data_IF_113598117577
#
_entry.id   IF_113598117577
#
_cell.length_a   1.000
_cell.length_b   1.000
_cell.length_c   1.000
_cell.angle_alpha   90.00
_cell.angle_beta   90.00
_cell.angle_gamma   90.00
#
_symmetry.space_group_name_H-M   'P 1'
#
loop_
_entity.id
_entity.type
_entity.pdbx_description
1 polymer ?
#
# COMPACT_ATOMS: atom_id res chain seq x y z
N UNK A 1 -4.44 8.62 25.29
CA UNK A 1 -4.49 8.14 24.08
C UNK A 1 -5.90 8.18 23.22
N UNK A 2 -7.22 8.45 23.36
CA UNK A 2 -8.18 8.90 23.23
C UNK A 2 -8.50 10.67 23.00
N UNK A 3 -7.60 11.14 24.10
CA UNK A 3 -7.66 12.22 24.09
C UNK A 3 -6.67 13.21 22.96
N UNK A 4 -5.62 11.73 22.25
CA UNK A 4 -4.54 12.54 21.28
C UNK A 4 -4.84 12.52 19.98
N UNK A 5 -5.71 11.33 19.92
CA UNK A 5 -6.36 11.02 18.78
C UNK A 5 -7.43 11.63 18.34
N UNK A 6 -7.97 12.33 19.23
CA UNK A 6 -9.08 13.69 18.95
C UNK A 6 -8.88 14.78 18.81
N UNK A 7 -7.36 14.93 19.45
CA UNK A 7 -6.96 16.27 19.01
C UNK A 7 -6.17 16.48 18.14
N UNK A 8 -5.62 15.20 17.03
CA UNK A 8 -4.75 15.27 16.03
C UNK A 8 -5.99 15.59 15.09
N UNK A 9 -7.27 14.54 15.20
CA UNK A 9 -8.65 14.65 14.41
C UNK A 9 -8.87 16.23 14.24
N UNK A 10 -9.05 16.81 15.56
CA UNK A 10 -9.39 18.19 15.60
C UNK A 10 -8.54 19.22 15.23
N UNK A 11 -7.51 18.88 15.08
CA UNK A 11 -6.48 20.15 14.24
C UNK A 11 -6.45 19.75 13.18
N UNK A 12 -6.55 18.85 12.69
CA UNK A 12 -6.73 18.55 10.97
C UNK A 12 -8.02 18.85 10.17
N UNK A 13 -8.93 18.47 11.51
CA UNK A 13 -10.38 19.59 11.18
C UNK A 13 -10.32 21.29 11.39
N UNK A 14 -9.80 21.69 12.59
CA UNK A 14 -9.67 23.09 12.27
C UNK A 14 -8.50 23.76 11.21
N UNK A 15 -7.49 22.79 10.96
CA UNK A 15 -7.18 23.19 9.89
C UNK A 15 -7.57 23.73 7.97
N UNK A 16 -8.02 22.28 8.29
CA UNK A 16 -9.38 22.50 6.96
C UNK A 16 -10.71 23.17 7.16
N UNK A 17 -10.97 23.36 8.75
CA UNK A 17 -12.16 24.51 8.82
C UNK A 17 -11.53 25.98 8.84
N UNK A 18 -10.30 26.47 8.97
CA UNK A 18 -9.25 27.27 8.41
C UNK A 18 -9.24 27.86 7.80
N UNK A 19 -8.45 27.02 6.77
CA UNK A 19 -8.48 27.12 5.52
C UNK A 19 -9.94 27.39 4.79
N UNK A 20 -11.10 26.45 5.22
CA UNK A 20 -12.87 26.79 4.78
C UNK A 20 -13.03 28.68 5.18
N UNK A 21 -12.50 28.88 5.94
CA UNK A 21 -12.57 30.50 6.27
C UNK A 21 -12.38 31.39 5.71
N UNK A 22 -11.32 31.12 4.85
CA UNK A 22 -10.29 31.97 3.86
C UNK A 22 -11.01 31.68 2.67
N UNK A 23 -12.11 30.95 2.44
CA UNK A 23 -12.87 30.97 0.83
C UNK A 23 -14.08 31.31 1.33
N UNK A 24 -14.93 32.42 1.23
CA UNK A 24 -16.17 32.55 1.23
C UNK A 24 -17.24 31.56 0.17
N UNK A 25 -17.14 30.46 0.87
CA UNK A 25 -17.72 29.01 0.31
C UNK A 25 -18.82 28.85 0.91
N UNK A 26 -19.61 29.46 1.79
CA UNK A 26 -21.01 29.64 2.60
C UNK A 26 -21.39 31.34 2.73
N UNK A 27 -20.92 31.96 1.79
CA UNK A 27 -22.05 33.44 1.51
C UNK A 27 -22.67 33.33 0.56
N UNK A 28 -24.28 33.23 0.97
CA UNK A 28 -25.30 33.36 0.26
C UNK A 28 -25.38 33.66 -1.15
N UNK A 29 -24.84 33.17 -1.99
CA UNK A 29 -25.22 32.66 -3.80
C UNK A 29 -25.94 31.27 -3.56
N UNK A 30 -26.06 30.97 -2.80
CA UNK A 30 -27.03 29.22 -2.49
C UNK A 30 -28.43 29.78 -3.83
N UNK A 31 -28.93 30.63 -3.98
CA UNK A 31 -30.17 30.78 -4.34
C UNK A 31 -30.68 31.04 -6.01
N UNK A 32 -29.26 31.49 -6.04
CA UNK A 32 -29.43 31.77 -7.90
C UNK A 32 -28.39 31.37 -8.91
N UNK A 33 -28.46 30.03 -9.00
CA UNK A 33 -28.56 29.64 -10.38
C UNK A 33 -28.86 27.93 -10.62
N UNK A 34 -30.36 28.10 -10.93
CA UNK A 34 -30.50 26.74 -11.52
C UNK A 34 -29.32 25.74 -12.61
N UNK A 35 -28.44 25.67 -12.43
CA UNK A 35 -27.80 24.53 -13.11
C UNK A 35 -28.41 23.25 -12.72
N UNK A 36 -29.01 22.58 -13.45
CA UNK A 36 -29.61 21.31 -13.23
C UNK A 36 -28.28 20.41 -12.99
N UNK A 37 -28.00 20.43 -11.73
CA UNK A 37 -27.30 19.18 -11.22
C UNK A 37 -27.11 17.94 -12.12
N UNK A 38 -26.39 17.39 -13.39
CA UNK A 38 -27.26 16.24 -13.80
C UNK A 38 -26.10 15.40 -13.06
N UNK A 39 -27.02 13.95 -12.54
CA UNK A 39 -26.80 13.47 -12.25
C UNK A 39 -25.88 12.31 -13.43
N UNK A 40 -24.90 11.96 -13.38
CA UNK A 40 -23.97 10.99 -14.26
C UNK A 40 -23.69 9.68 -13.47
N UNK A 41 -23.94 8.47 -14.58
CA UNK A 41 -24.04 7.54 -13.81
C UNK A 41 -21.85 6.91 -14.00
N UNK A 42 -21.56 6.25 -13.32
CA UNK A 42 -19.71 5.80 -12.81
C UNK A 42 -19.74 4.32 -12.80
N UNK A 43 -18.63 4.19 -13.61
CA UNK A 43 -18.42 2.78 -13.29
C UNK A 43 -17.03 2.49 -13.33
N UNK A 44 -16.10 1.20 -13.34
CA UNK A 44 -14.70 0.94 -12.76
C UNK A 44 -14.78 -0.84 -12.99
N UNK A 45 -14.03 -0.82 -13.88
CA UNK A 45 -13.73 -2.47 -13.73
C UNK A 45 -12.22 -2.18 -13.91
N UNK A 46 -11.65 -3.26 -12.73
CA UNK A 46 -10.13 -3.42 -12.43
C UNK A 46 -10.09 -5.40 -12.22
N UNK A 47 -9.34 -5.55 -13.21
CA UNK A 47 -9.13 -7.24 -13.46
C UNK A 47 -7.31 -6.91 -12.90
N UNK A 48 -6.98 -7.95 -12.04
CA UNK A 48 -5.86 -8.13 -11.78
C UNK A 48 -5.36 -9.91 -11.70
N UNK A 49 -4.21 -10.18 -12.10
CA UNK A 49 -3.76 -11.54 -12.29
C UNK A 49 -2.50 -11.53 -11.93
N UNK A 50 -2.35 -12.76 -10.82
CA UNK A 50 -0.98 -12.58 -10.03
C UNK A 50 -0.71 -14.39 -10.16
N UNK A 51 0.49 -14.00 -10.36
CA UNK A 51 1.54 -15.45 -10.71
C UNK A 51 2.63 -15.29 -9.74
N UNK A 52 2.91 -16.04 -8.55
CA UNK A 52 3.88 -15.72 -7.80
C UNK A 52 4.13 -16.82 -6.68
N UNK A 53 5.49 -17.74 -7.46
CA UNK A 53 6.15 -18.61 -6.91
C UNK A 53 7.45 -18.24 -6.10
N UNK A 54 7.31 -18.70 -4.74
CA UNK A 54 8.18 -18.64 -4.04
C UNK A 54 9.09 -19.90 -3.36
N UNK A 55 10.13 -20.07 -3.47
CA UNK A 55 11.10 -20.97 -3.28
C UNK A 55 11.91 -20.32 -2.62
N UNK A 56 11.44 -20.69 -0.63
CA UNK A 56 12.59 -20.46 0.10
C UNK A 56 12.86 -21.87 0.66
N UNK A 57 14.39 -21.54 1.19
CA UNK A 57 14.96 -22.73 1.63
C UNK A 57 14.23 -23.46 2.64
N UNK A 58 13.43 -24.69 2.92
CA UNK A 58 12.53 -25.32 4.19
C UNK A 58 13.26 -25.71 5.08
N UNK A 59 14.76 -25.99 5.05
CA UNK A 59 15.84 -26.45 6.07
C UNK A 59 16.38 -25.46 6.52
N UNK A 60 16.59 -24.15 6.23
CA UNK A 60 16.94 -23.21 7.26
C UNK A 60 16.13 -21.79 7.07
N UNK A 61 15.06 -21.84 6.02
CA UNK A 61 14.70 -20.41 6.10
C UNK A 61 13.64 -20.31 7.30
N UNK A 62 13.55 -19.22 8.43
CA UNK A 62 13.19 -18.54 9.14
C UNK A 62 12.34 -17.57 9.00
N UNK A 63 12.57 -17.31 7.84
CA UNK A 63 11.10 -16.00 7.69
C UNK A 63 9.60 -16.40 7.23
N UNK A 64 9.96 -17.06 6.19
CA UNK A 64 8.86 -17.46 5.35
C UNK A 64 8.60 -19.08 4.60
N UNK A 65 7.74 -19.45 4.18
CA UNK A 65 7.45 -20.66 3.46
C UNK A 65 7.76 -20.88 2.25
N UNK A 66 7.97 -21.61 1.44
CA UNK A 66 7.34 -21.62 0.22
C UNK A 66 6.31 -22.05 -0.26
N UNK A 67 5.46 -21.07 -0.97
CA UNK A 67 3.86 -20.94 -1.42
C UNK A 67 4.25 -20.86 -3.01
N UNK A 68 3.14 -21.39 -3.83
CA UNK A 68 2.90 -20.39 -5.20
C UNK A 68 1.27 -19.89 -4.75
N UNK A 69 1.18 -18.70 -5.54
CA UNK A 69 0.23 -17.80 -5.26
C UNK A 69 -0.21 -18.21 -6.85
N UNK A 70 -1.07 -18.53 -7.16
CA UNK A 70 -1.78 -17.93 -8.68
C UNK A 70 -3.70 -18.05 -8.64
N UNK A 71 -3.30 -16.36 -8.62
CA UNK A 71 -4.96 -15.81 -8.84
C UNK A 71 -5.51 -14.47 -9.83
N UNK A 72 -7.17 -14.35 -9.69
CA UNK A 72 -6.98 -13.90 -10.08
C UNK A 72 -8.25 -12.61 -9.75
N UNK A 73 -8.29 -11.67 -9.81
CA UNK A 73 -9.34 -10.89 -8.92
C UNK A 73 -9.89 -9.66 -9.96
N UNK A 74 -11.07 -9.73 -9.98
CA UNK A 74 -12.39 -9.24 -10.90
C UNK A 74 -12.87 -8.08 -9.29
N UNK A 75 -13.16 -6.75 -9.55
CA UNK A 75 -13.65 -5.29 -9.10
C UNK A 75 -14.11 -4.35 -9.80
N UNK A 76 -15.57 -5.16 -9.98
CA UNK A 76 -16.72 -4.61 -10.83
C UNK A 76 -17.19 -3.46 -10.08
N UNK A 77 -17.31 -2.19 -10.65
CA UNK A 77 -18.09 -1.10 -9.61
C UNK A 77 -18.95 -0.03 -10.61
N UNK A 78 -20.01 0.26 -10.14
CA UNK A 78 -20.89 1.19 -10.37
C UNK A 78 -21.57 2.04 -9.55
N UNK A 79 -22.15 3.23 -9.91
CA UNK A 79 -22.49 4.52 -9.09
C UNK A 79 -22.59 5.36 -9.85
N UNK A 80 -22.85 6.52 -9.08
CA UNK A 80 -23.69 7.38 -9.56
C UNK A 80 -22.55 9.00 -9.31
N UNK A 81 -22.40 9.72 -10.24
CA UNK A 81 -21.55 11.26 -9.75
C UNK A 81 -22.26 12.57 -10.02
N UNK A 82 -22.23 13.34 -9.48
CA UNK A 82 -22.15 14.77 -9.75
C UNK A 82 -20.86 15.95 -9.14
N UNK A 83 -21.27 16.76 -10.60
CA UNK A 83 -20.42 17.73 -10.38
C UNK A 83 -21.04 19.14 -10.48
N UNK A 84 -20.51 19.64 -9.42
CA UNK A 84 -20.38 21.30 -8.80
C UNK A 84 -19.56 21.95 -9.35
N UNK A 85 -20.14 22.45 -10.80
CA UNK A 85 -18.97 23.19 -11.95
C UNK A 85 -18.02 22.84 -12.15
N UNK A 86 -16.66 23.25 -12.22
CA UNK A 86 -15.47 22.84 -12.39
C UNK A 86 -14.89 22.57 -11.25
N UNK A 87 -15.40 22.96 -9.73
CA UNK A 87 -14.91 22.63 -8.54
C UNK A 87 -14.86 21.74 -7.38
N UNK A 88 -16.10 20.88 -7.56
CA UNK A 88 -16.42 19.70 -7.02
C UNK A 88 -16.32 18.75 -7.81
N UNK A 89 -16.09 17.57 -7.75
CA UNK A 89 -16.90 16.42 -8.19
C UNK A 89 -17.45 15.32 -6.66
N UNK A 90 -18.58 14.60 -6.46
CA UNK A 90 -18.93 14.18 -5.58
C UNK A 90 -19.17 12.43 -6.18
N UNK A 91 -19.21 11.35 -5.81
CA UNK A 91 -19.53 9.91 -6.51
C UNK A 91 -19.57 9.18 -5.20
N UNK A 92 -20.80 8.48 -5.70
CA UNK A 92 -20.51 7.11 -4.87
C UNK A 92 -21.21 6.01 -5.26
N UNK A 93 -20.59 4.66 -5.08
CA UNK A 93 -20.06 3.49 -5.74
C UNK A 93 -20.39 2.93 -4.66
N UNK A 94 -20.84 1.66 -5.59
CA UNK A 94 -21.31 0.30 -5.48
C UNK A 94 -20.75 -1.18 -5.82
N UNK A 95 -20.14 -1.82 -5.30
CA UNK A 95 -19.16 -3.00 -6.20
C UNK A 95 -19.02 -4.21 -5.50
N UNK A 96 -18.12 -4.99 -5.93
CA UNK A 96 -17.88 -6.21 -5.23
C UNK A 96 -16.41 -6.98 -5.59
N UNK A 97 -15.88 -7.34 -4.70
CA UNK A 97 -14.56 -7.95 -4.53
C UNK A 97 -14.28 -9.28 -4.89
N UNK A 98 -14.03 -9.74 -5.93
CA UNK A 98 -13.90 -11.66 -6.48
C UNK A 98 -12.27 -11.69 -6.95
N UNK A 99 -12.00 -12.74 -5.86
CA UNK A 99 -10.83 -13.35 -6.16
C UNK A 99 -10.98 -15.01 -6.08
N UNK A 100 -10.38 -14.99 -7.63
CA UNK A 100 -10.49 -16.68 -7.73
C UNK A 100 -8.95 -17.00 -7.32
N UNK A 101 -8.26 -17.93 -6.46
CA UNK A 101 -7.02 -18.65 -6.30
C UNK A 101 -7.53 -20.05 -7.43
N UNK A 102 -6.40 -19.86 -8.56
CA UNK A 102 -6.48 -21.18 -9.34
C UNK A 102 -6.13 -22.38 -8.78
N UNK A 103 -6.34 -23.57 -9.21
CA UNK A 103 -6.64 -24.93 -8.79
C UNK A 103 -7.37 -25.60 -7.21
N UNK A 104 -7.83 -24.10 -6.52
CA UNK A 104 -8.80 -24.14 -5.68
C UNK A 104 -10.43 -24.22 -6.09
N UNK A 105 -10.90 -25.70 -5.86
CA UNK A 105 -12.36 -25.90 -6.15
C UNK A 105 -12.83 -26.25 -4.69
N UNK A 106 -14.76 -26.14 -4.67
CA UNK A 106 -15.31 -26.44 -3.71
C UNK A 106 -14.60 -28.37 -3.49
N UNK A 107 -14.34 -29.36 -4.42
CA UNK A 107 -14.47 -30.56 -4.67
C UNK A 107 -12.87 -30.83 -3.81
N UNK A 108 -11.67 -30.06 -3.89
CA UNK A 108 -10.96 -30.38 -3.09
C UNK A 108 -10.97 -29.15 -1.68
N UNK A 109 -11.86 -28.73 -1.41
CA UNK A 109 -11.69 -27.68 -0.13
C UNK A 109 -10.97 -28.26 0.76
N UNK A 110 -11.62 -29.29 1.37
CA UNK A 110 -10.37 -30.17 2.11
C UNK A 110 -8.48 -30.02 2.77
N UNK A 111 -8.36 -29.81 1.22
CA UNK A 111 -6.90 -30.36 1.00
C UNK A 111 -6.19 -28.59 0.77
N UNK A 112 -7.48 -27.55 0.34
CA UNK A 112 -6.17 -26.12 0.11
C UNK A 112 -7.10 -25.27 1.29
N UNK A 113 -8.10 -25.62 2.36
CA UNK A 113 -8.41 -25.02 3.26
C UNK A 113 -9.70 -24.11 2.84
N UNK A 114 -11.19 -23.93 3.38
CA UNK A 114 -12.38 -23.38 2.86
C UNK A 114 -12.07 -22.03 2.34
N UNK A 115 -11.61 -21.08 3.53
CA UNK A 115 -11.07 -19.94 3.14
C UNK A 115 -10.30 -19.56 1.58
N UNK A 116 -9.69 -20.29 1.28
CA UNK A 116 -9.36 -20.26 -0.72
C UNK A 116 -10.97 -20.71 -1.55
N UNK A 117 -11.58 -21.31 -1.03
CA UNK A 117 -12.30 -21.08 -2.15
C UNK A 117 -13.67 -20.47 -2.33
N UNK A 118 -13.33 -19.37 -1.07
CA UNK A 118 -14.20 -18.43 -1.49
C UNK A 118 -14.04 -17.41 -2.38
N UNK A 119 -14.40 -17.42 -3.47
CA UNK A 119 -14.80 -15.94 -4.63
C UNK A 119 -15.13 -14.82 -4.31
N UNK A 120 -16.12 -14.67 -3.48
CA UNK A 120 -16.78 -12.97 -2.60
C UNK A 120 -15.87 -13.07 -1.47
N UNK A 121 -15.21 -11.56 -1.66
CA UNK A 121 -14.24 -11.58 -0.72
C UNK A 121 -15.32 -10.10 -0.04
N UNK A 122 -15.44 -9.61 -0.61
CA UNK A 122 -15.86 -8.27 0.20
C UNK A 122 -16.60 -7.31 -0.66
N UNK A 123 -17.69 -6.64 -0.30
CA UNK A 123 -18.54 -5.54 -0.87
C UNK A 123 -18.05 -4.51 -0.79
N UNK A 124 -17.80 -3.76 -1.89
CA UNK A 124 -17.38 -2.22 -2.07
C UNK A 124 -18.21 -1.11 -1.78
N UNK A 125 -18.65 0.02 -1.07
CA UNK A 125 -18.92 1.16 -0.66
C UNK A 125 -18.49 1.90 -0.40
N UNK A 126 -18.30 3.26 -1.08
CA UNK A 126 -17.71 4.35 -1.00
C UNK A 126 -18.35 5.50 -1.45
N UNK A 127 -17.87 6.43 -0.59
CA UNK A 127 -18.12 7.99 -1.19
C UNK A 127 -16.66 8.57 -1.74
N UNK A 128 -16.73 8.89 -2.36
CA UNK A 128 -15.74 9.79 -2.77
C UNK A 128 -16.13 11.29 -3.29
N UNK A 129 -15.24 12.35 -2.65
CA UNK A 129 -15.11 13.67 -2.74
C UNK A 129 -13.85 14.16 -3.78
N UNK A 130 -14.51 14.73 -4.57
CA UNK A 130 -12.47 15.37 -5.21
C UNK A 130 -12.94 16.61 -5.36
N UNK A 131 -12.03 17.80 -4.94
CA UNK A 131 -12.14 19.27 -4.85
C UNK A 131 -11.41 19.72 -5.53
N UNK A 132 -11.26 21.06 -6.20
CA UNK A 132 -9.82 21.98 -6.53
C UNK A 132 -10.17 22.94 -6.06
N UNK A 133 -9.20 23.26 -5.21
CA UNK A 133 -9.00 24.99 -4.54
C UNK A 133 -7.34 25.40 -5.34
N UNK A 134 -7.50 26.54 -5.79
CA UNK A 134 -6.39 26.91 -6.67
C UNK A 134 -5.43 25.52 -7.17
N UNK A 135 -4.25 25.21 -6.63
CA UNK A 135 -3.06 24.54 -7.36
C UNK A 135 -3.80 23.51 -6.70
N UNK A 136 -4.38 23.09 -5.57
CA UNK A 136 -4.12 21.66 -4.55
C UNK A 136 -5.80 20.93 -5.16
N UNK A 137 -5.68 19.72 -5.77
CA UNK A 137 -6.58 18.75 -5.79
C UNK A 137 -6.74 17.73 -4.67
N UNK A 138 -7.84 17.89 -3.73
CA UNK A 138 -8.36 17.03 -2.58
C UNK A 138 -9.29 16.07 -2.98
N UNK A 139 -8.56 14.99 -2.71
CA UNK A 139 -9.32 13.99 -2.83
C UNK A 139 -9.52 13.27 -1.47
N UNK A 140 -11.15 12.77 -0.88
CA UNK A 140 -11.57 12.33 0.05
C UNK A 140 -12.31 10.83 -0.60
N UNK A 141 -12.04 9.48 0.07
CA UNK A 141 -12.91 8.17 0.24
C UNK A 141 -13.18 7.97 1.65
N UNK A 142 -14.48 7.90 1.20
CA UNK A 142 -14.87 7.19 3.00
C UNK A 142 -15.82 5.79 2.69
N UNK A 143 -15.53 4.66 3.29
CA UNK A 143 -16.44 3.36 3.32
C UNK A 143 -15.32 2.55 2.83
N UNK A 144 -15.49 1.32 2.51
CA UNK A 144 -15.10 0.35 1.78
C UNK A 144 -14.46 0.10 0.22
N UNK A 145 -12.89 0.91 0.49
CA UNK A 145 -13.18 0.99 -1.20
C UNK A 145 -11.13 0.72 -1.09
N UNK A 146 -11.17 0.38 -2.96
CA UNK A 146 -9.69 -0.38 -3.31
C UNK A 146 -8.82 0.33 -2.62
N UNK A 147 -7.75 -0.11 -1.91
CA UNK A 147 -6.39 0.15 -1.80
C UNK A 147 -5.59 1.12 -2.86
N UNK A 148 -5.25 0.55 -3.67
CA UNK A 148 -4.81 1.01 -5.15
C UNK A 148 -5.51 3.00 -5.61
N UNK A 149 -6.34 3.13 -4.85
CA UNK A 149 -6.73 4.64 -4.57
C UNK A 149 -5.50 5.46 -3.67
N UNK A 150 -5.14 4.86 -3.28
CA UNK A 150 -4.07 4.93 -2.18
C UNK A 150 -2.77 5.35 -3.15
N UNK A 151 -1.47 6.63 -3.39
CA UNK A 151 -0.78 6.67 -4.14
C UNK A 151 0.71 6.67 -3.96
N UNK A 152 0.27 6.86 -2.34
CA UNK A 152 1.47 6.39 -1.39
C UNK A 152 2.18 5.56 -1.16
N UNK A 153 3.61 5.18 -1.10
CA UNK A 153 4.48 4.62 -1.89
C UNK A 153 4.16 3.41 -0.44
N UNK A 154 3.24 2.59 -0.48
CA UNK A 154 3.37 1.63 1.00
C UNK A 154 4.51 0.28 0.55
N UNK A 155 5.69 0.75 0.53
CA UNK A 155 6.92 -0.15 0.68
C UNK A 155 6.80 -1.34 1.26
N UNK A 156 7.74 -2.24 1.36
CA UNK A 156 7.06 -3.37 1.40
C UNK A 156 7.62 -3.38 3.08
N UNK A 157 8.39 -2.67 3.33
CA UNK A 157 8.46 -2.46 5.18
C UNK A 157 6.94 -2.41 5.68
N UNK A 158 6.02 -2.06 5.19
CA UNK A 158 4.63 -1.35 5.82
C UNK A 158 3.37 -2.12 5.28
N UNK A 159 3.67 -3.28 4.03
CA UNK A 159 2.97 -4.07 3.28
C UNK A 159 3.56 -4.86 3.09
N UNK A 160 3.63 -6.20 2.90
CA UNK A 160 3.83 -7.04 1.65
C UNK A 160 3.12 -7.39 0.30
N UNK A 161 3.84 -8.21 0.02
CA UNK A 161 3.42 -7.83 -1.80
C UNK A 161 2.24 -8.56 -1.35
N UNK A 162 2.03 -9.84 -0.88
CA UNK A 162 0.86 -10.78 -0.61
C UNK A 162 -0.67 -9.83 0.30
N UNK A 163 -0.10 -9.49 0.99
CA UNK A 163 -1.40 -8.16 1.75
C UNK A 163 -1.49 -7.48 0.78
N UNK A 164 -0.56 -6.64 -0.15
CA UNK A 164 -1.11 -6.11 -0.96
C UNK A 164 -2.41 -6.55 -2.18
N UNK A 165 -1.95 -7.91 -2.53
CA UNK A 165 -2.99 -8.66 -3.21
C UNK A 165 -4.38 -9.23 -2.79
N UNK A 166 -3.73 -9.59 -1.27
CA UNK A 166 -5.26 -10.22 -0.36
C UNK A 166 -5.69 -9.55 0.43
N UNK A 167 -5.45 -8.65 0.86
CA UNK A 167 -6.16 -7.41 1.37
C UNK A 167 -6.09 -6.06 1.01
N UNK A 168 -6.87 -5.89 -0.68
CA UNK A 168 -6.42 -5.15 -1.49
C UNK A 168 -7.90 -3.85 -1.25
N UNK A 169 -8.33 -3.89 -0.25
CA UNK A 169 -9.08 -2.73 0.28
C UNK A 169 -8.83 -1.64 1.34
N UNK A 170 -9.47 -1.04 1.93
CA UNK A 170 -9.42 -0.01 2.85
C UNK A 170 -10.22 0.33 3.40
N UNK A 171 -10.84 -0.43 4.71
CA UNK A 171 -12.28 -0.20 5.24
C UNK A 171 -12.45 1.12 6.27
N UNK A 172 -12.39 2.44 5.75
CA UNK A 172 -12.41 3.32 6.58
C UNK A 172 -12.14 5.04 5.58
N UNK A 173 -11.50 5.75 5.90
CA UNK A 173 -10.75 6.78 5.63
C UNK A 173 -9.70 6.94 4.69
N UNK A 174 -9.37 7.89 3.51
CA UNK A 174 -8.09 8.17 2.69
C UNK A 174 -8.47 9.76 2.05
N UNK A 175 -8.11 10.44 3.02
CA UNK A 175 -7.62 11.91 2.60
C UNK A 175 -6.38 12.13 1.75
N UNK A 176 -5.95 12.81 0.44
CA UNK A 176 -5.54 12.68 -0.22
C UNK A 176 -5.42 14.64 -0.69
N UNK A 177 -3.76 15.39 -0.68
CA UNK A 177 -4.09 16.48 -1.38
C UNK A 177 -2.58 16.63 -2.09
N UNK A 178 -3.31 16.71 -3.50
CA UNK A 178 -2.17 16.82 -4.50
C UNK A 178 -1.98 18.18 -5.04
N UNK A 179 -0.48 18.54 -4.95
CA UNK A 179 -0.42 19.36 -5.55
C UNK A 179 0.77 19.24 -6.81
N UNK A 180 1.29 20.36 -7.83
CA UNK A 180 1.92 20.31 -8.71
C UNK A 180 3.30 19.52 -8.57
N UNK A 181 4.15 19.69 -7.09
CA UNK A 181 5.38 19.27 -7.06
C UNK A 181 5.24 18.40 -5.44
N UNK A 182 4.18 18.44 -4.79
CA UNK A 182 4.03 17.31 -3.72
C UNK A 182 2.37 16.69 -3.44
N UNK A 183 2.98 15.77 -2.70
CA UNK A 183 1.91 14.80 -2.44
C UNK A 183 1.99 14.29 -0.82
N UNK A 184 0.15 14.51 -0.33
CA UNK A 184 0.37 14.41 0.76
C UNK A 184 -1.01 13.20 1.38
N UNK A 185 -0.86 12.20 1.98
CA UNK A 185 -2.41 11.18 2.07
C UNK A 185 -2.07 11.17 3.67
N UNK A 186 -3.37 10.98 3.98
CA UNK A 186 -3.38 10.55 5.26
C UNK A 186 -4.87 9.65 5.26
N UNK A 187 -4.45 8.24 5.88
CA UNK A 187 -5.83 7.04 5.77
C UNK A 187 -5.89 6.32 7.32
N UNK A 188 -7.36 5.95 7.53
CA UNK A 188 -7.22 5.06 8.30
C UNK A 188 -7.94 3.97 7.95
N UNK A 189 -7.87 2.91 8.42
CA UNK A 189 -7.82 1.04 7.74
C UNK A 189 -8.45 0.90 9.17
N UNK A 190 -9.62 0.20 8.95
CA UNK A 190 -10.08 -0.57 9.90
C UNK A 190 -10.29 -2.22 9.59
N UNK A 191 -9.04 -2.81 10.62
CA UNK A 191 -9.05 -4.30 10.21
C UNK A 191 -9.29 -5.22 10.88
N UNK A 192 -10.35 -4.42 12.30
CA UNK A 192 -11.79 -5.61 12.52
C UNK A 192 -11.77 -4.79 13.78
N UNK A 193 -13.20 -5.38 14.67
CA UNK A 193 -13.89 -4.59 15.32
C UNK A 193 -13.82 -5.23 16.91
N UNK A 194 -13.62 -4.82 17.73
CA UNK A 194 -13.96 -5.58 19.24
C UNK A 194 -14.97 -6.82 19.62
N UNK A 195 -14.55 -7.29 20.02
CA UNK A 195 -15.94 -8.85 20.32
C UNK A 195 -15.19 -9.62 20.82
N UNK A 196 -15.99 -10.73 21.20
CA UNK A 196 -15.83 -11.81 22.18
C UNK A 196 -14.58 -12.58 21.50
N UNK A 197 -14.09 -13.28 19.95
CA UNK A 197 -13.40 -13.48 19.61
C UNK A 197 -12.96 -12.79 18.70
N UNK A 198 -12.83 -11.70 18.64
CA UNK A 198 -12.51 -10.16 17.47
C UNK A 198 -11.54 -9.29 18.55
N UNK A 199 -10.32 -9.17 17.75
CA UNK A 199 -9.34 -7.66 18.33
C UNK A 199 -9.81 -6.59 17.50
N UNK A 200 -9.55 -5.63 18.40
CA UNK A 200 -9.82 -4.16 17.40
C UNK A 200 -8.29 -3.89 16.75
N UNK A 201 -8.61 -3.70 15.79
CA UNK A 201 -7.82 -3.27 14.99
C UNK A 201 -7.39 -2.34 14.10
N UNK A 202 -6.37 -1.77 14.37
CA UNK A 202 -6.82 -0.16 12.98
C UNK A 202 -5.05 0.27 12.58
N UNK A 203 -5.16 0.49 11.31
CA UNK A 203 -3.96 1.09 10.54
C UNK A 203 -3.83 2.93 10.25
N UNK A 204 -3.61 3.64 10.65
CA UNK A 204 -3.45 4.74 10.89
C UNK A 204 -2.15 5.30 9.91
N UNK A 205 -2.25 5.71 7.90
CA UNK A 205 -1.52 5.87 7.58
C UNK A 205 -0.86 7.05 7.38
N UNK A 206 0.06 7.79 6.78
CA UNK A 206 0.44 9.08 6.72
C UNK A 206 1.74 9.20 5.20
N UNK A 207 1.53 9.55 4.23
CA UNK A 207 2.78 9.41 3.34
C UNK A 207 2.49 10.83 2.82
N UNK A 208 3.71 11.06 2.70
CA UNK A 208 4.13 12.67 1.69
C UNK A 208 5.16 12.61 1.78
N UNK A 209 5.52 13.38 0.01
CA UNK A 209 6.35 13.59 -1.00
C UNK A 209 6.50 15.19 -1.70
N UNK A 210 7.56 15.56 -1.82
CA UNK A 210 7.68 16.79 -2.25
C UNK A 210 8.88 16.84 -2.92
N UNK A 211 9.00 17.14 -4.27
CA UNK A 211 9.45 17.53 -5.65
C UNK A 211 10.55 18.84 -5.07
N UNK A 212 11.52 18.51 -4.71
CA UNK A 212 12.87 19.63 -4.44
C UNK A 212 13.18 20.38 -5.37
N UNK A 213 13.45 19.68 -6.19
CA UNK A 213 14.55 19.89 -7.21
C UNK A 213 13.90 18.97 -8.73
N UNK A 214 14.64 19.19 -9.70
CA UNK A 214 14.02 18.41 -11.15
C UNK A 214 14.42 16.75 -10.80
N UNK A 215 15.52 16.25 -9.95
CA UNK A 215 15.80 14.96 -9.66
C UNK A 215 16.16 14.83 -8.28
N UNK A 216 15.90 15.92 -7.27
CA UNK A 216 15.76 15.65 -5.65
C UNK A 216 14.10 15.51 -5.36
N UNK A 217 14.19 14.57 -4.39
CA UNK A 217 12.91 15.16 -3.37
C UNK A 217 12.48 14.20 -2.13
N UNK A 218 12.33 14.80 -0.76
CA UNK A 218 12.01 14.38 0.34
C UNK A 218 10.89 14.25 0.54
N UNK A 219 10.75 13.24 1.71
CA UNK A 219 9.49 12.56 1.98
C UNK A 219 9.42 11.71 3.30
N UNK A 220 8.28 11.54 3.44
CA UNK A 220 7.81 10.52 4.65
C UNK A 220 6.85 9.05 4.26
N UNK A 221 6.89 8.13 5.04
CA UNK A 221 6.34 7.15 5.36
C UNK A 221 5.72 6.77 6.82
N UNK A 222 4.72 6.97 7.16
CA UNK A 222 4.48 6.75 8.77
C UNK A 222 3.15 5.57 8.53
N UNK A 223 3.13 4.56 9.55
CA UNK A 223 2.15 4.15 10.25
C UNK A 223 2.13 3.47 11.25
N UNK A 224 1.10 4.27 12.39
CA UNK A 224 0.70 3.37 13.77
C UNK A 224 -0.43 2.52 13.48
N UNK A 225 0.10 1.33 13.46
CA UNK A 225 -0.68 -0.05 14.13
C UNK A 225 -1.41 -0.36 15.34
N UNK A 226 -2.68 -0.18 15.55
CA UNK A 226 -3.09 -0.16 16.84
C UNK A 226 -3.89 -1.71 16.60
N UNK A 227 -3.09 -3.03 18.06
CA UNK A 227 -3.92 -3.96 18.09
C UNK A 227 -4.47 -4.19 19.08
N UNK A 228 -5.76 -4.08 19.43
CA UNK A 228 -6.03 -4.13 21.01
C UNK A 228 -6.60 -5.72 21.47
N UNK A 229 -7.33 -5.44 22.98
CA UNK A 229 -7.88 -6.84 23.24
C UNK A 229 -8.87 -7.13 22.49
N UNK A 230 -9.62 -8.79 22.65
CA UNK A 230 -10.79 -9.14 22.90
C UNK A 230 -11.50 -9.13 24.11
N UNK A 231 -12.81 -9.52 24.03
CA UNK A 231 -13.09 -9.92 25.85
C UNK A 231 -12.61 -10.62 26.49
N UNK A 232 -12.57 -11.82 25.66
CA UNK A 232 -12.23 -13.07 26.39
C UNK A 232 -9.89 -12.65 27.03
N UNK A 233 -9.64 -12.43 26.04
CA UNK A 233 -8.31 -11.77 26.37
C UNK A 233 -7.90 -10.72 26.28
N UNK A 234 -7.23 -9.85 27.81
CA UNK A 234 -6.62 -8.67 27.33
C UNK A 234 -5.73 -8.29 26.69
N UNK A 235 -4.76 -7.12 26.95
CA UNK A 235 -3.96 -7.07 26.02
C UNK A 235 -3.61 -6.08 24.78
N UNK A 236 -2.98 -5.26 25.07
CA UNK A 236 -2.27 -3.50 23.83
C UNK A 236 -0.86 -3.75 23.07
N UNK A 237 -1.20 -4.00 21.46
CA UNK A 237 -0.16 -3.99 21.24
C UNK A 237 0.53 -2.34 20.17
N UNK A 238 1.27 -1.37 20.60
CA UNK A 238 1.42 -0.40 19.90
C UNK A 238 2.10 -0.42 18.95
N UNK A 239 2.69 -0.93 17.75
CA UNK A 239 3.29 -0.57 17.09
C UNK A 239 3.11 0.23 16.06
N UNK A 240 4.36 1.27 15.63
CA UNK A 240 4.67 2.36 14.93
C UNK A 240 5.79 1.89 14.62
N UNK A 241 5.79 2.70 13.27
CA UNK A 241 6.83 2.70 11.83
C UNK A 241 7.08 4.03 11.57
N UNK A 242 8.14 4.90 10.91
CA UNK A 242 8.31 6.21 10.50
C UNK A 242 9.32 5.49 9.65
N UNK A 243 9.57 6.44 8.51
CA UNK A 243 10.65 6.25 7.53
C UNK A 243 10.82 7.49 6.71
N UNK A 244 11.24 8.33 6.90
CA UNK A 244 11.60 9.67 6.26
C UNK A 244 12.68 9.39 5.33
N UNK A 245 12.66 10.17 4.07
CA UNK A 245 13.45 9.55 2.64
C UNK A 245 13.90 10.93 2.16
N UNK A 246 14.49 10.54 1.49
CA UNK A 246 15.57 11.21 0.24
C UNK A 246 15.80 10.34 -0.89
N UNK A 247 14.90 10.76 -2.20
CA UNK A 247 15.21 10.17 -3.15
C UNK A 247 15.98 11.17 -4.56
N UNK A 248 16.89 10.75 -5.07
CA UNK A 248 17.67 10.86 -6.38
C UNK A 248 16.69 10.48 -7.45
N UNK A 249 16.32 10.79 -8.12
CA UNK A 249 15.77 10.54 -9.44
C UNK A 249 15.52 10.79 -10.59
N UNK A 250 16.37 10.40 -11.68
CA UNK A 250 16.74 10.95 -12.94
C UNK A 250 15.49 10.05 -13.89
N UNK A 251 14.37 10.47 -14.31
CA UNK A 251 13.40 9.80 -15.43
C UNK A 251 13.95 9.78 -17.21
N UNK A 252 14.98 10.91 -17.15
CA UNK A 252 15.33 10.42 -18.09
C UNK A 252 17.20 10.67 -18.38
N UNK A 253 17.54 10.09 -18.13
CA UNK A 253 19.36 10.40 -17.94
C UNK A 253 20.01 9.06 -19.35
N UNK A 254 20.25 10.23 -20.56
CA UNK A 254 20.47 8.78 -21.31
C UNK A 254 21.63 8.45 -21.04
N UNK A 255 21.30 7.33 -21.64
CA UNK A 255 20.98 5.91 -22.36
C UNK A 255 19.50 5.33 -21.22
N UNK A 256 19.92 5.90 -20.23
CA UNK A 256 18.60 4.96 -18.54
C UNK A 256 17.34 5.81 -19.12
N UNK A 257 16.10 4.73 -19.04
CA UNK A 257 14.97 5.06 -18.95
C UNK A 257 14.49 5.93 -17.56
N UNK A 258 15.54 5.23 -15.99
CA UNK A 258 14.86 5.54 -15.26
C UNK A 258 16.14 4.76 -14.22
N UNK A 259 16.72 5.59 -13.39
CA UNK A 259 17.74 6.30 -12.60
C UNK A 259 17.51 6.86 -11.47
N UNK A 260 17.13 5.77 -10.12
CA UNK A 260 16.81 6.35 -8.91
C UNK A 260 17.42 5.93 -7.72
N UNK A 261 17.92 6.63 -6.65
CA UNK A 261 17.97 6.39 -5.68
C UNK A 261 17.83 6.97 -4.27
N UNK A 262 16.99 5.73 -3.38
CA UNK A 262 16.36 6.69 -2.43
C UNK A 262 17.34 5.94 -0.87
N UNK A 263 17.23 6.55 0.00
CA UNK A 263 18.16 6.57 1.19
C UNK A 263 16.77 6.84 2.17
N UNK A 264 16.45 5.90 3.13
CA UNK A 264 15.44 6.07 4.13
C UNK A 264 16.30 5.44 4.99
N UNK A 265 15.33 6.15 6.60
CA UNK A 265 15.51 5.95 8.02
C UNK A 265 14.56 5.58 8.31
N UNK A 266 14.40 4.07 9.07
CA UNK A 266 13.38 3.41 9.73
C UNK A 266 13.42 3.58 11.31
N UNK A 267 12.33 3.66 11.30
CA UNK A 267 12.41 4.14 13.19
C UNK A 267 10.93 3.54 13.74
N UNK A 268 11.18 1.75 14.53
CA UNK A 268 10.05 1.74 14.64
C UNK A 268 9.94 2.12 16.54
N UNK A 269 8.76 1.91 16.76
CA UNK A 269 8.55 2.24 17.86
C UNK A 269 6.86 1.62 18.92
N UNK A 270 7.73 0.81 19.17
CA UNK A 270 6.69 -1.03 19.57
C UNK A 270 6.73 -1.25 21.26
N UNK A 271 5.04 -1.32 21.33
CA UNK A 271 5.28 -1.95 22.80
C UNK A 271 3.96 -2.62 22.95
N UNK A 272 4.28 -3.89 23.42
CA UNK A 272 3.55 -5.07 24.39
C UNK A 272 3.34 -4.57 25.54
N UNK A 273 1.56 -3.67 25.94
CA UNK A 273 1.87 -3.47 27.24
C UNK A 273 1.67 -4.32 28.27
N UNK A 274 1.51 -5.85 28.13
CA UNK A 274 1.42 -7.04 28.83
C UNK A 274 2.95 -7.43 28.99
N UNK A 275 3.28 -7.36 28.69
CA UNK A 275 4.75 -7.59 28.65
C UNK A 275 5.66 -5.93 29.35
N UNK A 276 5.40 -5.31 29.00
CA UNK A 276 6.22 -3.68 29.39
C UNK A 276 5.80 -2.79 29.31
N UNK A 277 5.79 -1.93 30.14
CA UNK A 277 4.91 -0.51 30.00
C UNK A 277 6.42 0.68 29.11
N UNK A 278 7.60 -0.41 29.02
CA UNK A 278 8.60 1.13 28.12
C UNK A 278 8.30 0.54 26.40
N UNK A 279 8.49 1.52 25.82
CA UNK A 279 8.95 1.32 24.53
C UNK A 279 9.90 0.91 23.82
N UNK A 280 10.27 -0.15 23.36
CA UNK A 280 11.47 -0.70 21.97
C UNK A 280 11.26 0.18 20.99
N UNK A 281 12.84 0.89 20.35
CA UNK A 281 12.66 1.47 19.40
C UNK A 281 13.94 0.67 18.73
N UNK A 282 13.01 -0.17 17.87
CA UNK A 282 14.06 -0.68 16.68
C UNK A 282 14.20 0.53 15.32
N UNK A 283 15.59 0.41 15.21
CA UNK A 283 16.33 1.56 13.62
C UNK A 283 16.55 0.28 12.96
N UNK A 284 16.86 1.23 11.82
CA UNK A 284 17.99 0.84 10.69
C UNK A 284 18.16 1.99 9.49
N UNK A 285 18.68 1.63 8.22
CA UNK A 285 18.80 2.25 7.23
C UNK A 285 18.25 1.87 6.27
N UNK A 286 17.69 2.18 5.15
CA UNK A 286 17.82 1.38 4.33
C UNK A 286 18.19 2.25 2.59
N UNK A 287 18.56 1.65 1.70
CA UNK A 287 19.09 1.82 0.17
C UNK A 287 18.27 1.52 -0.64
N UNK A 288 17.32 2.14 -1.31
CA UNK A 288 16.71 1.67 -2.69
C UNK A 288 17.55 2.06 -3.71
N UNK A 289 17.70 1.39 -4.79
CA UNK A 289 18.33 1.50 -6.04
C UNK A 289 17.71 0.66 -6.88
N UNK A 290 17.54 1.92 -8.17
CA UNK A 290 16.17 1.21 -9.46
C UNK A 290 17.00 1.49 -10.50
N UNK A 291 17.35 1.09 -11.66
CA UNK A 291 18.02 0.89 -12.95
C UNK A 291 16.98 0.82 -13.78
N UNK A 292 16.82 1.61 -15.19
CA UNK A 292 15.89 0.64 -15.74
C UNK A 292 16.58 1.48 -16.99
N UNK A 293 16.48 0.70 -18.38
CA UNK A 293 16.67 0.63 -19.70
C UNK A 293 15.52 -0.65 -20.63
N UNK A 294 15.04 0.15 -21.99
CA UNK A 294 14.73 -1.17 -22.62
C UNK A 294 12.93 -1.71 -22.10
N UNK A 295 12.63 -1.34 -21.37
CA UNK A 295 11.90 -2.07 -20.23
C UNK A 295 12.24 -2.81 -19.07
N UNK A 296 13.82 -3.58 -19.58
CA UNK A 296 14.36 -4.01 -18.23
C UNK A 296 14.81 -3.08 -17.43
N UNK A 297 14.96 -3.52 -15.75
CA UNK A 297 15.40 -3.07 -15.14
C UNK A 297 16.09 -3.66 -14.03
N UNK A 298 16.38 -3.28 -12.86
CA UNK A 298 17.31 -3.78 -11.98
C UNK A 298 16.67 -2.95 -10.71
N UNK A 299 15.88 -3.76 -9.67
CA UNK A 299 15.62 -2.80 -8.47
C UNK A 299 16.69 -3.33 -7.14
N UNK A 300 17.05 -2.89 -6.56
CA UNK A 300 17.54 -3.34 -5.21
C UNK A 300 17.59 -2.39 -4.07
N UNK A 301 17.13 -3.49 -2.50
CA UNK A 301 16.57 -2.69 -1.37
C UNK A 301 17.76 -3.37 -0.54
N UNK A 302 18.57 -2.82 0.04
CA UNK A 302 19.60 -3.24 0.87
C UNK A 302 18.67 -2.26 2.24
N UNK A 303 18.26 -3.39 3.44
CA UNK A 303 18.12 -2.58 4.80
C UNK A 303 19.26 -3.42 5.81
N UNK A 304 19.82 -2.37 6.63
CA UNK A 304 20.74 -2.39 7.67
C UNK A 304 20.34 -1.87 8.97
N UNK A 305 20.13 -2.75 9.77
CA UNK A 305 19.18 -2.60 11.22
C UNK A 305 18.86 -3.56 12.18
N UNK A 306 18.54 -3.15 12.83
CA UNK A 306 17.42 -4.02 13.89
C UNK A 306 16.40 -4.79 13.67
N UNK A 307 15.92 -5.71 13.94
CA UNK A 307 14.75 -6.27 13.88
C UNK A 307 13.43 -5.06 13.99
N UNK A 308 12.83 -4.78 12.64
CA UNK A 308 11.91 -4.61 12.79
C UNK A 308 10.35 -4.76 13.44
N UNK A 309 10.16 -5.72 13.51
CA UNK A 309 9.49 -6.97 14.28
C UNK A 309 10.10 -7.54 15.32
N UNK A 310 10.08 -6.76 16.97
CA UNK A 310 10.25 -7.37 17.93
C UNK A 310 9.59 -8.37 18.39
N UNK A 311 8.31 -8.27 18.27
CA UNK A 311 7.07 -9.04 18.67
C UNK A 311 6.45 -9.90 18.44
N UNK A 312 7.16 -10.61 16.93
CA UNK A 312 6.30 -11.41 16.24
C UNK A 312 6.28 -12.64 16.94
N UNK A 313 7.55 -13.18 17.83
CA UNK A 313 7.43 -14.52 17.91
C UNK A 313 6.53 -14.78 18.78
N UNK A 314 6.32 -13.27 20.26
CA UNK A 314 5.46 -13.25 21.32
C UNK A 314 4.06 -13.93 21.38
N UNK A 315 3.71 -14.18 22.27
CA UNK A 315 2.26 -14.36 22.16
C UNK A 315 1.49 -13.59 22.86
N UNK A 316 0.39 -13.55 22.61
CA UNK A 316 -0.86 -13.07 23.42
C UNK A 316 -1.49 -13.63 24.84
N UNK A 317 -2.10 -13.57 25.83
CA UNK A 317 -2.60 -13.50 26.76
C UNK A 317 -4.00 -14.87 26.58
N UNK A 318 -3.90 -14.97 25.18
CA UNK A 318 -4.48 -16.49 24.96
C UNK A 318 -3.43 -17.39 24.24
N UNK A 319 -2.59 -17.28 24.52
CA UNK A 319 -1.42 -18.30 23.93
C UNK A 319 -1.32 -17.83 22.70
N UNK A 320 -1.75 -17.25 21.48
CA UNK A 320 -1.38 -16.74 19.99
C UNK A 320 -0.42 -16.21 19.67
N UNK A 321 0.22 -16.68 18.65
CA UNK A 321 1.20 -15.90 17.87
C UNK A 321 1.44 -14.57 17.37
N UNK A 322 1.45 -13.49 17.83
CA UNK A 322 1.32 -12.31 16.96
C UNK A 322 1.62 -12.00 15.53
N UNK A 323 2.93 -13.09 15.01
CA UNK A 323 3.40 -13.13 13.92
C UNK A 323 2.94 -11.79 13.03
N UNK A 324 2.09 -12.40 11.94
CA UNK A 324 1.37 -11.52 10.92
C UNK A 324 -0.15 -11.13 10.81
N UNK A 325 -0.65 -11.19 12.21
CA UNK A 325 -1.12 -10.70 13.09
C UNK A 325 -1.00 -8.91 13.39
N UNK A 326 0.31 -8.66 13.83
CA UNK A 326 0.73 -7.92 14.42
C UNK A 326 1.53 -6.80 13.27
N UNK A 327 2.28 -7.95 12.41
CA UNK A 327 3.17 -7.09 11.01
C UNK A 327 2.56 -7.57 9.95
N UNK A 328 2.31 -6.42 9.01
CA UNK A 328 1.82 -6.93 7.60
C UNK A 328 3.20 -6.38 6.77
N UNK A 329 4.18 -5.87 6.79
CA UNK A 329 5.69 -6.10 5.78
C UNK A 329 6.00 -7.18 5.82
N UNK A 330 7.23 -7.03 4.62
CA UNK A 330 7.40 -8.48 4.29
C UNK A 330 8.63 -9.11 5.93
N UNK A 331 8.17 -10.20 6.18
CA UNK A 331 8.68 -10.79 6.80
C UNK A 331 10.37 -11.02 7.32
N UNK A 332 11.27 -10.28 5.93
CA UNK A 332 12.79 -10.51 6.16
C UNK A 332 13.01 -9.31 7.04
N UNK A 333 12.31 -8.33 7.21
CA UNK A 333 12.35 -7.26 8.17
C UNK A 333 12.35 -7.52 9.76
N UNK A 334 12.59 -9.00 9.91
CA UNK A 334 12.61 -9.82 10.97
C UNK A 334 13.90 -10.33 11.35
N UNK A 335 15.28 -9.47 11.50
CA UNK A 335 16.12 -9.69 11.47
C UNK A 335 16.62 -10.68 12.87
N UNK A 336 17.35 -11.76 12.57
CA UNK A 336 17.69 -12.49 13.47
C UNK A 336 16.62 -13.20 13.87
N UNK A 337 15.58 -14.00 13.43
CA UNK A 337 14.18 -14.53 13.70
C UNK A 337 14.32 -15.71 14.82
N UNK A 338 15.37 -16.19 15.02
CA UNK A 338 15.49 -17.47 16.48
C UNK A 338 16.25 -17.09 17.09
N UNK A 339 16.96 -15.98 17.42
CA UNK A 339 18.19 -16.06 18.95
C UNK A 339 17.27 -14.88 19.45
N UNK A 340 15.87 -14.15 19.50
CA UNK A 340 15.26 -13.63 20.43
C UNK A 340 15.91 -11.93 20.36
N UNK A 341 17.03 -11.69 19.84
CA UNK A 341 17.97 -10.77 19.94
C UNK A 341 17.92 -9.47 19.32
N UNK A 342 16.69 -9.18 19.49
CA UNK A 342 16.27 -7.58 18.63
C UNK A 342 17.13 -6.18 18.39
N UNK A 343 18.38 -6.82 19.28
CA UNK A 343 18.82 -5.78 19.76
C UNK A 343 20.36 -5.69 18.51
N UNK A 344 20.74 -7.07 18.20
CA UNK A 344 21.73 -7.08 16.72
C UNK A 344 21.20 -6.47 15.51
N UNK A 345 22.06 -5.97 14.99
CA UNK A 345 22.00 -5.37 13.74
C UNK A 345 22.56 -6.32 12.53
N UNK A 346 21.64 -6.93 11.75
CA UNK A 346 21.35 -6.98 10.74
C UNK A 346 21.28 -7.27 9.50
N UNK A 347 21.30 -7.72 8.34
CA UNK A 347 21.30 -7.28 7.08
C UNK A 347 20.33 -8.25 6.06
N UNK A 348 19.67 -7.49 5.48
CA UNK A 348 18.42 -8.10 4.87
C UNK A 348 18.96 -7.28 3.13
N UNK A 349 18.98 -7.92 2.02
CA UNK A 349 18.98 -7.67 0.89
C UNK A 349 17.86 -8.16 -0.12
N UNK A 350 17.11 -8.01 -0.97
CA UNK A 350 16.49 -8.32 -2.17
C UNK A 350 17.02 -7.16 -3.45
N UNK A 351 17.42 -7.91 -4.26
CA UNK A 351 17.52 -8.02 -5.66
C UNK A 351 16.09 -8.55 -6.56
N UNK A 352 15.38 -7.57 -7.11
CA UNK A 352 14.84 -7.71 -8.42
C UNK A 352 15.09 -6.95 -9.41
N UNK A 353 14.71 -8.22 -10.60
CA UNK A 353 15.55 -8.09 -12.00
C UNK A 353 13.84 -8.33 -12.64
N UNK A 354 13.42 -7.33 -12.90
CA UNK A 354 11.82 -7.11 -14.04
C UNK A 354 12.36 -6.82 -15.27
N UNK A 355 10.97 -7.03 -15.98
CA UNK A 355 10.56 -6.70 -17.38
C UNK A 355 8.93 -6.17 -17.30
N UNK A 356 9.25 -4.78 -18.22
CA UNK A 356 7.85 -4.34 -17.82
C UNK A 356 7.71 -3.58 -19.08
N UNK A 357 7.15 -3.95 -19.98
CA UNK A 357 6.84 -3.34 -21.36
C UNK A 357 5.62 -2.85 -21.11
N UNK A 358 5.76 -1.76 -21.91
CA UNK A 358 4.60 -0.70 -22.11
C UNK A 358 3.55 -0.88 -23.59
N UNK A 359 2.33 -1.73 -22.98
CA UNK A 359 1.66 -2.40 -23.59
C UNK A 359 0.38 -1.36 -24.24
N UNK A 360 -0.17 -0.81 -23.23
CA UNK A 360 -0.75 0.27 -23.07
C UNK A 360 -1.32 1.00 -21.56
N UNK A 361 -2.06 2.52 -21.61
CA UNK A 361 -2.32 3.07 -20.22
C UNK A 361 -3.22 2.03 -19.67
N UNK A 362 -3.92 1.62 -20.17
CA UNK A 362 -4.94 0.83 -19.38
C UNK A 362 -4.52 -1.18 -18.77
N UNK A 363 -3.30 -1.40 -19.83
CA UNK A 363 -3.00 -2.68 -19.48
C UNK A 363 -1.28 -3.05 -18.84
N UNK A 364 -1.24 -2.70 -17.69
CA UNK A 364 0.11 -2.85 -16.53
C UNK A 364 0.57 -4.73 -16.77
N UNK A 365 1.55 -4.94 -17.51
CA UNK A 365 2.25 -6.59 -16.84
C UNK A 365 3.76 -6.15 -16.76
N UNK A 366 4.05 -6.57 -15.45
CA UNK A 366 5.71 -7.07 -15.21
C UNK A 366 5.90 -8.55 -15.24
N UNK A 367 7.04 -8.48 -15.33
CA UNK A 367 7.73 -9.90 -15.02
C UNK A 367 8.89 -9.78 -13.72
N UNK A 368 8.81 -10.39 -12.87
CA UNK A 368 9.86 -10.20 -11.91
C UNK A 368 10.75 -11.68 -11.23
N UNK A 369 11.53 -11.30 -11.09
CA UNK A 369 12.72 -12.22 -10.04
C UNK A 369 12.94 -11.83 -9.32
N UNK A 370 12.75 -12.55 -8.44
CA UNK A 370 13.64 -11.78 -6.84
C UNK A 370 14.38 -12.57 -6.28
N UNK A 371 15.41 -12.26 -5.96
CA UNK A 371 16.37 -13.17 -5.03
C UNK A 371 16.48 -12.35 -3.75
N UNK A 372 16.38 -12.98 -2.05
CA UNK A 372 16.73 -12.64 -0.76
C UNK A 372 17.55 -12.93 -0.44
N UNK A 373 18.34 -11.99 0.07
CA UNK A 373 19.84 -12.46 1.06
C UNK A 373 19.39 -11.88 2.38
N UNK A 374 19.73 -12.83 3.57
CA UNK A 374 19.17 -12.26 4.97
C UNK A 374 19.96 -13.46 5.85
N UNK A 375 20.05 -12.95 6.90
CA UNK A 375 20.96 -13.77 8.29
C UNK A 375 20.62 -15.08 8.06
N UNK A 376 21.28 -16.85 8.11
CA UNK A 376 21.16 -17.46 8.66
C UNK A 376 21.01 -17.82 9.69
N UNK A 377 20.93 -19.04 10.29
CA UNK A 377 20.77 -19.46 11.64
C UNK A 377 22.12 -19.39 12.44
N UNK A 378 23.08 -19.28 11.55
CA UNK A 378 24.57 -19.18 12.07
C UNK A 378 24.86 -17.25 12.26
N UNK A 379 24.41 -16.72 11.83
CA UNK A 379 24.51 -15.22 11.55
C UNK A 379 25.04 -14.51 11.04
N UNK A 380 25.56 -15.38 9.29
CA UNK A 380 25.75 -15.21 8.08
C UNK A 380 24.90 -14.84 7.08
N UNK A 381 25.17 -13.48 6.14
CA UNK A 381 24.27 -13.28 4.59
C UNK A 381 24.99 -14.84 4.42
N UNK A 382 23.38 -15.04 3.93
CA UNK A 382 22.62 -16.31 2.51
C UNK A 382 21.96 -16.09 2.13
N UNK A 383 21.94 -16.51 0.51
CA UNK A 383 20.68 -16.79 0.13
C UNK A 383 19.82 -17.71 0.99
N UNK A 384 18.45 -16.93 0.80
CA UNK A 384 17.35 -16.93 1.36
C UNK A 384 15.99 -17.63 0.72
N UNK A 385 16.30 -17.33 -0.64
CA UNK A 385 15.34 -17.83 -1.43
C UNK A 385 15.60 -16.83 -2.83
N UNK A 386 14.61 -17.22 -3.44
CA UNK A 386 14.13 -17.04 -5.02
C UNK A 386 12.56 -16.54 -5.15
N UNK A 387 12.07 -15.79 -6.15
CA UNK A 387 10.72 -15.89 -6.15
C UNK A 387 10.30 -15.13 -7.54
N UNK A 388 9.35 -15.78 -8.29
CA UNK A 388 9.06 -15.32 -9.87
C UNK A 388 7.75 -14.83 -9.49
N UNK A 389 7.50 -13.75 -9.96
CA UNK A 389 6.06 -13.08 -10.59
C UNK A 389 5.73 -12.62 -11.84
N UNK A 390 4.65 -13.43 -12.33
CA UNK A 390 4.18 -12.28 -13.32
C UNK A 390 2.62 -11.78 -12.45
N UNK A 391 2.36 -10.39 -12.94
CA UNK A 391 1.57 -9.04 -12.69
C UNK A 391 0.89 -8.60 -14.22
N UNK A 392 -0.38 -8.88 -13.69
CA UNK A 392 -1.05 -8.08 -15.47
C UNK A 392 -1.94 -7.80 -14.57
N UNK A 393 -2.28 -6.76 -14.98
CA UNK A 393 -3.45 -5.49 -14.13
C UNK A 393 -3.99 -4.81 -15.45
N UNK A 394 -5.30 -4.72 -15.48
CA UNK A 394 -6.39 -4.19 -16.43
C UNK A 394 -7.52 -3.12 -15.90
N UNK A 395 -7.67 -2.00 -16.22
CA UNK A 395 -8.44 -1.15 -16.21
C UNK A 395 -9.66 -0.45 -16.81
N UNK A 396 -10.14 -1.15 -16.55
CA UNK A 396 -11.51 -0.34 -17.81
C UNK A 396 -11.79 1.53 -17.88
N UNK A 397 -11.63 2.16 -16.63
CA UNK A 397 -11.77 3.37 -16.28
C UNK A 397 -10.59 4.10 -17.74
N UNK A 398 -9.46 3.43 -17.65
CA UNK A 398 -8.71 4.33 -18.27
C UNK A 398 -8.59 3.87 -19.76
N UNK A 399 -9.12 2.82 -19.94
CA UNK A 399 -9.47 2.52 -21.70
C UNK A 399 -10.86 3.64 -22.04
N UNK A 400 -11.72 3.57 -21.67
CA UNK A 400 -12.69 4.60 -21.76
C UNK A 400 -12.52 5.74 -21.95
N UNK A 401 -11.63 6.18 -20.61
CA UNK A 401 -12.02 7.69 -20.67
C UNK A 401 -10.52 8.04 -21.83
N UNK A 402 -10.00 7.28 -22.12
CA UNK A 402 -8.67 7.65 -23.23
C UNK A 402 -9.67 7.39 -24.50
N UNK A 403 -10.64 6.55 -25.01
CA UNK A 403 -11.56 6.59 -25.94
C UNK A 403 -12.22 7.97 -26.14
N UNK A 404 -12.86 8.94 -25.33
CA UNK A 404 -12.58 10.20 -25.33
C UNK A 404 -12.02 11.20 -25.38
N UNK A 405 -10.92 10.88 -25.35
CA UNK A 405 -9.53 11.75 -25.84
C UNK A 405 -9.09 10.79 -26.87
N UNK A 406 -9.75 10.30 -28.06
CA UNK A 406 -9.16 9.51 -28.57
C UNK A 406 -8.40 10.06 -30.21
N UNK A 407 -7.97 11.54 -30.21
CA UNK A 407 -7.25 11.76 -31.10
C UNK A 407 -5.74 11.96 -30.97
N UNK A 408 -5.65 10.89 -30.24
CA UNK A 408 -3.74 10.99 -29.64
C UNK A 408 -3.22 9.46 -30.00
N UNK A 409 -2.20 10.00 -31.62
CA UNK A 409 -1.76 8.69 -32.24
C UNK A 409 -1.32 8.35 -31.60
N UNK A 410 -0.43 7.87 -30.39
CA UNK A 410 0.43 7.33 -29.50
C UNK A 410 0.17 6.38 -28.82
N UNK A 411 -0.92 5.19 -29.40
CA UNK A 411 -0.53 4.09 -29.16
C UNK A 411 0.05 3.25 -29.32
N UNK A 412 1.39 3.18 -29.40
CA UNK A 412 2.47 2.11 -29.95
C UNK A 412 2.46 1.35 -28.52
N UNK A 413 2.51 0.14 -29.18
CA UNK A 413 3.03 -1.15 -28.06
C UNK A 413 4.67 -0.97 -28.18
N UNK A 414 5.15 -0.78 -27.05
CA UNK A 414 6.81 -0.79 -26.75
C UNK A 414 7.62 -2.16 -26.40
N UNK A 415 7.82 -2.95 -26.44
CA UNK A 415 8.24 -4.32 -26.08
C UNK A 415 9.75 -3.66 -25.60
N UNK A 416 10.53 -3.36 -26.52
CA UNK A 416 11.87 -3.10 -26.29
C UNK A 416 11.93 -1.73 -26.86
N UNK A 417 12.63 -0.97 -26.05
CA UNK A 417 12.98 0.47 -26.40
C UNK A 417 12.84 1.46 -25.44
N UNK A 418 13.41 2.50 -25.39
CA UNK A 418 12.86 4.03 -24.66
C UNK A 418 11.15 4.41 -25.36
N UNK A 419 10.59 5.34 -24.30
CA UNK A 419 9.63 6.15 -24.61
C UNK A 419 10.91 7.40 -25.27
N UNK A 420 10.69 7.49 -26.71
CA UNK A 420 11.17 8.96 -27.16
C UNK A 420 10.10 10.00 -26.78
N UNK A 421 10.55 10.58 -25.29
CA UNK A 421 9.11 12.05 -25.40
C UNK A 421 9.93 12.92 -25.96
N UNK A 422 9.37 13.14 -27.16
CA UNK A 422 8.76 14.03 -28.68
C UNK A 422 7.93 15.08 -27.33
#
# INVERSE_FOLDING_TARGET
>A
MRKVIIIILLSVISAVYTQARNCNVFGNEYFQRNEHKAIKFAYDINFEYNFDNREFDTGGNLYTNSMTINAARLTPMAGFKINEGNKSEHKVMLGIDILKNMGASPTNASEVGLENVRLFREMLLYYHLRAKTGHTIINGYAGIFPRRFAEGGYSNEFLSDSLKFFDNNIEGILLKFKRPKSIYELSCDWLGQFGSHRRERFIISSYGKTKIANYLSAGWTISYYHLANMVEYGGVVDNMLAMPFIRFGFETFAPLQTLSLKFSWLQGMQRDRIVSKKFDFPMGGQIDMKIMNWNVGIENKVYIGKSLMAYYNNIDAGGNKYGNLLYRGEPFYRIFPNKGDFKKIGVYDRLEIFYQPHISDYLDLKLSLFFHFAENNLGNISFAGSRQRLSLVFNLEKLISKNKAANNKNNRIILFGGRKYL
#
